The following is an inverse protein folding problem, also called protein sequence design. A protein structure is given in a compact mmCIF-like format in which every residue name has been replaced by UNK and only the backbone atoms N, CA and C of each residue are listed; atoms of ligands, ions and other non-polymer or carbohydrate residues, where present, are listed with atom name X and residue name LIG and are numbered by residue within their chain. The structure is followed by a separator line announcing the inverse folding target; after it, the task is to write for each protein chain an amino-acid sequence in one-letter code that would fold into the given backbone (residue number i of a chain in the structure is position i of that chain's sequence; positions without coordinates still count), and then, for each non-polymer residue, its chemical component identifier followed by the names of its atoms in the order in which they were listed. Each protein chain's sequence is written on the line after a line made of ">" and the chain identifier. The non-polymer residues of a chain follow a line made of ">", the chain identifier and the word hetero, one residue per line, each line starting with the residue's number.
data_IF_448291607308
#
_entry.id   IF_448291607308
#
_cell.length_a   1.000
_cell.length_b   1.000
_cell.length_c   1.000
_cell.angle_alpha   90.00
_cell.angle_beta   90.00
_cell.angle_gamma   90.00
#
_symmetry.space_group_name_H-M   'P 1'
#
loop_
_entity.id
_entity.type
_entity.pdbx_description
1 polymer ?
#
# COMPACT_ATOMS: atom_id res chain seq x y z
N UNK A 1 -19.57 -7.89 10.56
CA UNK A 1 -19.19 -6.88 9.35
C UNK A 1 -17.37 -6.92 10.15
N UNK A 2 -16.63 -7.50 9.34
CA UNK A 2 -15.17 -7.07 10.14
C UNK A 2 -14.43 -7.15 8.31
N UNK A 3 -14.84 -5.87 7.90
CA UNK A 3 -14.13 -5.50 6.76
C UNK A 3 -12.53 -5.32 6.79
N UNK A 4 -12.13 -4.90 6.01
CA UNK A 4 -10.36 -4.27 5.90
C UNK A 4 -11.17 -3.07 6.16
N UNK A 5 -11.44 -2.15 7.29
CA UNK A 5 -11.24 -1.03 7.80
C UNK A 5 -9.82 -0.68 7.88
N UNK A 6 -9.09 -0.18 7.78
CA UNK A 6 -7.73 0.18 7.44
C UNK A 6 -7.55 0.34 9.52
N UNK A 7 -7.87 -0.49 10.21
CA UNK A 7 -8.34 -0.63 11.51
C UNK A 7 -8.72 0.92 12.20
N UNK A 8 -9.21 0.93 10.42
CA UNK A 8 -10.61 1.99 10.77
C UNK A 8 -9.66 3.29 10.73
N UNK A 9 -8.44 3.63 10.35
CA UNK A 9 -7.86 4.76 9.36
C UNK A 9 -8.30 5.55 8.32
N UNK A 10 -8.45 6.98 8.33
CA UNK A 10 -8.90 7.08 7.53
C UNK A 10 -8.02 8.00 6.54
N UNK A 11 -7.25 7.78 5.66
CA UNK A 11 -5.69 8.04 4.89
C UNK A 11 -5.76 9.84 5.05
N UNK A 12 -7.08 10.20 4.81
CA UNK A 12 -6.96 11.66 4.44
C UNK A 12 -7.47 12.42 5.98
N UNK A 13 -7.15 11.87 7.10
CA UNK A 13 -7.74 12.98 8.42
C UNK A 13 -6.42 13.40 9.18
N UNK A 14 -5.44 13.15 8.77
CA UNK A 14 -4.20 13.48 9.45
C UNK A 14 -3.34 13.92 8.32
N UNK A 15 -2.52 14.61 8.56
CA UNK A 15 -0.77 15.24 7.60
C UNK A 15 0.31 14.84 8.53
N UNK A 16 0.62 13.58 8.91
CA UNK A 16 1.91 13.44 9.07
C UNK A 16 2.01 12.89 7.85
N UNK A 17 3.39 13.59 7.41
CA UNK A 17 4.25 13.58 5.99
C UNK A 17 4.20 11.85 6.05
N UNK A 18 4.46 10.64 6.51
CA UNK A 18 3.89 9.18 6.52
C UNK A 18 3.88 8.69 7.94
N UNK A 19 3.22 7.55 7.42
CA UNK A 19 2.17 6.70 8.30
C UNK A 19 2.13 5.39 8.11
N UNK A 20 2.56 4.30 8.69
CA UNK A 20 2.20 2.58 8.51
C UNK A 20 1.63 2.21 9.45
N UNK A 21 0.91 1.48 9.08
CA UNK A 21 0.27 -0.08 10.01
C UNK A 21 0.48 -1.00 9.09
N UNK A 22 0.10 -2.44 9.91
CA UNK A 22 0.02 -3.55 9.80
C UNK A 22 -1.18 -4.08 9.95
N UNK A 23 -1.41 -4.75 8.42
CA UNK A 23 -3.05 -5.37 9.24
C UNK A 23 -3.16 -7.21 8.91
N UNK A 24 -3.49 -8.20 9.61
CA UNK A 24 -3.65 -9.42 9.64
C UNK A 24 -5.14 -9.93 8.76
N UNK A 25 -4.95 -10.20 8.28
CA UNK A 25 -6.29 -11.14 7.23
C UNK A 25 -6.69 -12.62 8.02
N UNK A 26 -7.62 -12.77 9.06
CA UNK A 26 -7.72 -13.93 10.03
C UNK A 26 -8.35 -14.57 8.67
N UNK A 27 -10.13 -15.12 8.26
CA UNK A 27 -10.43 -16.23 8.02
C UNK A 27 -10.95 -15.85 6.61
N UNK A 28 -11.57 -14.90 6.40
CA UNK A 28 -12.65 -14.60 5.06
C UNK A 28 -11.44 -14.13 4.14
N UNK A 29 -11.67 -14.03 2.97
CA UNK A 29 -10.95 -13.01 1.53
C UNK A 29 -11.69 -11.69 2.26
N UNK A 30 -10.79 -10.68 2.37
CA UNK A 30 -11.20 -9.12 2.50
C UNK A 30 -10.97 -8.47 1.44
N UNK A 31 -11.93 -7.46 0.90
CA UNK A 31 -12.15 -7.08 -0.08
C UNK A 31 -12.70 -5.55 0.94
N UNK A 32 -11.73 -4.19 -0.13
CA UNK A 32 -11.69 -2.79 0.07
C UNK A 32 -12.27 -2.29 -1.35
N UNK A 33 -13.66 -1.90 -1.54
CA UNK A 33 -14.05 -1.56 -2.61
C UNK A 33 -13.26 -0.58 -3.16
N UNK A 34 -13.61 0.07 -4.64
CA UNK A 34 -12.88 1.14 -5.12
C UNK A 34 -13.04 2.39 -4.29
N UNK A 35 -11.66 2.94 -4.07
CA UNK A 35 -11.61 4.46 -3.31
C UNK A 35 -10.74 4.73 -3.60
N UNK A 36 -10.22 6.28 -3.27
CA UNK A 36 -9.21 7.25 -3.28
C UNK A 36 -8.95 7.97 -2.57
N UNK A 37 -7.82 8.17 -2.56
CA UNK A 37 -7.29 9.13 -1.06
C UNK A 37 -6.10 10.02 -1.90
N UNK A 38 -5.96 11.00 -1.22
CA UNK A 38 -5.03 12.14 -1.37
C UNK A 38 -3.41 11.48 -1.09
N UNK A 39 -3.04 10.34 -0.35
CA UNK A 39 -2.18 10.22 -0.09
C UNK A 39 -1.55 9.71 -0.70
N UNK A 40 -0.42 9.24 -1.38
CA UNK A 40 -0.43 8.11 -2.18
C UNK A 40 -0.02 6.60 -1.54
N UNK A 41 -0.22 5.84 -1.31
CA UNK A 41 -0.23 4.41 -1.05
C UNK A 41 0.95 3.68 -1.53
N UNK A 42 1.91 3.08 -0.41
CA UNK A 42 2.80 1.90 -0.55
C UNK A 42 1.93 0.60 0.46
N UNK A 43 1.98 -0.45 -0.76
CA UNK A 43 1.05 -1.80 -0.30
C UNK A 43 2.16 -3.13 -0.55
N UNK A 44 2.75 -3.45 0.91
CA UNK A 44 3.70 -4.45 1.02
C UNK A 44 3.70 -5.72 1.73
N UNK A 45 3.03 -7.13 0.49
CA UNK A 45 3.30 -8.02 1.38
C UNK A 45 4.04 -8.80 2.29
N UNK A 46 3.90 -8.84 2.98
CA UNK A 46 4.84 -9.66 4.29
C UNK A 46 4.48 -11.17 4.54
N UNK A 47 3.32 -11.88 4.22
CA UNK A 47 2.48 -13.07 4.24
C UNK A 47 1.27 -13.26 3.17
N UNK A 48 0.93 -14.39 2.69
CA UNK A 48 0.04 -14.39 1.51
C UNK A 48 0.13 -13.73 0.21
N UNK A 49 -1.07 -13.37 -0.33
CA UNK A 49 -1.31 -12.55 -1.12
C UNK A 49 -2.54 -10.82 -1.22
N UNK A 50 -2.04 -10.30 -1.67
CA UNK A 50 -3.07 -8.74 -2.13
C UNK A 50 -3.01 -8.45 -3.90
N UNK A 51 -3.88 -8.51 -4.09
CA UNK A 51 -4.31 -7.63 -5.15
C UNK A 51 -4.91 -6.35 -5.39
N UNK A 52 -4.09 -5.72 -6.04
CA UNK A 52 -4.29 -4.09 -5.95
C UNK A 52 -5.02 -4.37 -7.30
N UNK A 53 -5.99 -3.59 -7.20
CA UNK A 53 -6.47 -2.76 -8.55
C UNK A 53 -6.81 -1.54 -9.23
N UNK A 54 -6.41 -1.07 -10.05
CA UNK A 54 -6.28 0.71 -10.86
C UNK A 54 -6.83 0.30 -11.90
N UNK A 55 -7.52 0.85 -12.82
CA UNK A 55 -7.86 1.31 -13.78
C UNK A 55 -7.74 0.17 -14.75
N UNK A 56 -8.63 -1.11 -14.55
CA UNK A 56 -8.31 -2.56 -15.01
C UNK A 56 -7.02 -3.50 -14.89
N UNK A 57 -6.06 -2.53 -14.16
CA UNK A 57 -4.61 -3.98 -14.09
C UNK A 57 -4.55 -4.18 -12.89
N UNK A 58 -4.48 -5.40 -12.86
CA UNK A 58 -4.25 -6.07 -11.63
C UNK A 58 -2.53 -6.41 -10.98
N UNK A 59 -2.47 -5.63 -9.97
CA UNK A 59 -0.50 -5.92 -9.45
C UNK A 59 -0.76 -7.21 -8.69
N UNK A 60 -0.22 -8.56 -8.39
CA UNK A 60 -0.09 -9.10 -7.57
C UNK A 60 1.33 -8.78 -7.03
N UNK A 61 1.01 -8.68 -5.33
CA UNK A 61 2.32 -8.48 -4.27
C UNK A 61 2.74 -9.50 -4.27
N UNK A 62 3.79 -10.06 -5.39
CA UNK A 62 5.01 -11.19 -4.38
C UNK A 62 5.66 -10.76 -2.75
N UNK A 63 6.16 -11.59 -2.42
CA UNK A 63 7.13 -11.12 -0.92
C UNK A 63 8.42 -10.45 -1.10
N UNK A 64 8.92 -9.70 -0.75
CA UNK A 64 10.20 -8.35 -0.97
C UNK A 64 9.44 -7.72 -1.95
N UNK A 65 8.11 -7.29 -2.78
CA UNK A 65 7.87 -6.30 -3.05
C UNK A 65 6.68 -5.47 -2.63
N UNK A 66 6.31 -4.41 -3.41
CA UNK A 66 5.15 -3.76 -2.90
C UNK A 66 4.84 -2.77 -4.18
N UNK A 67 3.67 -2.21 -4.25
CA UNK A 67 2.22 -1.25 -5.05
C UNK A 67 2.61 0.00 -4.60
N UNK A 68 3.47 0.43 -5.34
CA UNK A 68 2.89 2.06 -5.65
C UNK A 68 1.75 2.30 -5.90
N UNK A 69 0.61 2.94 -5.28
CA UNK A 69 -0.22 3.31 -6.27
C UNK A 69 0.00 5.21 -5.74
N UNK A 70 0.20 6.28 -6.73
CA UNK A 70 -0.08 7.52 -6.43
C UNK A 70 -1.13 8.04 -5.85
N UNK A 71 -1.36 9.57 -5.29
CA UNK A 71 -2.11 9.65 -4.93
C UNK A 71 -3.55 10.11 -5.90
N UNK A 72 -4.99 9.79 -4.98
CA UNK A 72 -6.07 10.69 -6.23
C UNK A 72 -6.76 9.63 -7.11
N UNK A 73 -5.66 8.34 -7.09
CA UNK A 73 -6.18 7.36 -7.57
C UNK A 73 -7.30 6.52 -7.46
N UNK A 74 -8.27 5.80 -8.04
CA UNK A 74 -9.31 5.17 -8.03
C UNK A 74 -8.68 3.78 -7.70
N UNK A 75 -8.29 2.93 -6.85
CA UNK A 75 -8.10 2.31 -6.46
C UNK A 75 -8.90 0.87 -5.28
N UNK A 76 -8.71 -0.41 -6.18
CA UNK A 76 -9.12 -1.29 -4.67
C UNK A 76 -8.35 -2.99 -4.11
N UNK A 77 -8.56 -3.04 -3.35
CA UNK A 77 -7.46 -4.04 -2.80
C UNK A 77 -8.32 -5.28 -2.28
N UNK A 78 -7.77 -6.52 -2.74
CA UNK A 78 -8.67 -7.58 -2.39
C UNK A 78 -7.43 -8.46 -1.55
N UNK A 79 -7.39 -8.96 -0.21
CA UNK A 79 -6.40 -9.34 0.22
C UNK A 79 -6.63 -11.47 0.84
N UNK A 80 -6.05 -12.13 0.51
CA UNK A 80 -6.50 -13.78 0.83
C UNK A 80 -6.96 -13.72 2.05
N UNK A 81 -7.70 -14.84 2.50
CA UNK A 81 -7.22 -15.23 4.10
C UNK A 81 -6.04 -15.55 4.41
N UNK A 82 -5.20 -15.39 5.26
CA UNK A 82 -4.03 -14.96 5.94
C UNK A 82 -2.88 -14.60 5.49
N UNK A 83 -3.51 -13.23 5.12
CA UNK A 83 -2.68 -12.22 4.28
C UNK A 83 -2.07 -11.60 5.24
N UNK A 84 -1.03 -11.01 5.14
CA UNK A 84 -0.33 -10.13 6.39
C UNK A 84 0.48 -8.77 5.62
N UNK A 85 -0.33 -7.71 5.37
CA UNK A 85 0.16 -6.72 4.75
C UNK A 85 0.36 -5.54 5.81
N UNK A 86 1.26 -4.62 4.88
CA UNK A 86 1.78 -3.17 5.19
C UNK A 86 1.25 -2.38 4.56
N UNK A 87 0.44 -1.17 5.03
CA UNK A 87 0.28 -0.15 4.09
C UNK A 87 0.77 0.65 4.94
N UNK A 88 1.83 1.67 4.06
CA UNK A 88 2.14 3.03 3.88
C UNK A 88 1.41 3.99 3.41
N UNK A 89 1.16 5.03 3.95
CA UNK A 89 0.63 6.64 3.50
C UNK A 89 1.53 7.36 3.55
N UNK A 90 1.81 8.12 2.39
CA UNK A 90 2.97 9.67 2.21
C UNK A 90 1.97 10.71 1.46
N UNK A 91 2.38 11.53 2.44
CA UNK A 91 1.82 13.17 1.67
C UNK A 91 2.35 13.45 0.38
N UNK A 92 1.47 14.05 -0.36
CA UNK A 92 1.67 14.19 -2.07
C UNK A 92 3.04 15.38 -1.40
N UNK A 93 4.57 15.29 -2.27
CA UNK A 93 5.50 16.04 -2.13
C UNK A 93 6.73 15.70 -1.11
N UNK A 94 6.06 14.73 -0.48
CA UNK A 94 7.34 14.51 0.70
C UNK A 94 8.29 13.68 0.46
N UNK A 95 7.99 12.80 -0.76
CA UNK A 95 9.30 11.74 -1.46
C UNK A 95 9.01 11.92 -2.77
N UNK A 96 10.08 11.87 -3.37
CA UNK A 96 9.57 12.25 -5.25
C UNK A 96 9.32 10.65 -5.85
N UNK A 97 8.14 10.34 -5.27
CA UNK A 97 8.03 8.90 -6.00
C UNK A 97 6.86 9.15 -7.30
N UNK A 98 7.02 7.92 -7.99
CA UNK A 98 6.52 7.73 -9.26
C UNK A 98 4.94 7.84 -9.39
N UNK A 99 5.14 9.23 -10.52
CA UNK A 99 3.50 9.53 -10.75
C UNK A 99 2.24 8.09 -11.41
N UNK A 100 3.00 7.33 -11.43
CA UNK A 100 2.24 6.14 -11.62
C UNK A 100 1.96 5.11 -11.09
N UNK A 101 0.93 4.06 -11.09
CA UNK A 101 0.74 3.02 -10.39
C UNK A 101 2.51 1.99 -11.03
N UNK A 102 3.55 1.34 -9.76
CA UNK A 102 4.03 0.48 -10.41
C UNK A 102 4.62 -0.23 -8.99
N UNK A 103 5.13 -1.29 -9.17
CA UNK A 103 5.66 -2.16 -8.55
C UNK A 103 6.80 -1.81 -8.36
N UNK A 104 7.48 -1.77 -6.77
CA UNK A 104 9.01 -1.86 -6.49
C UNK A 104 9.04 -2.46 -5.76
N UNK A 105 10.76 -3.25 -6.04
CA UNK A 105 11.44 -4.11 -4.81
C UNK A 105 11.94 -3.56 -3.95
N UNK A 106 11.57 -3.82 -2.90
CA UNK A 106 11.54 -3.16 -1.87
C UNK A 106 12.87 -4.27 -0.97
N UNK A 107 14.05 -3.12 -0.53
CA UNK A 107 15.18 -3.48 -0.21
C UNK A 107 14.93 -4.21 1.31
N UNK A 108 15.78 -4.95 1.60
CA UNK A 108 15.67 -4.93 3.39
C UNK A 108 15.31 -4.04 3.97
N UNK A 109 16.38 -2.64 4.14
CA UNK A 109 16.30 -1.59 4.75
C UNK A 109 14.81 -0.85 4.85
N UNK A 110 14.92 -0.87 3.88
CA UNK A 110 13.18 -0.44 3.68
C UNK A 110 12.09 -1.07 4.02
N UNK A 111 12.15 -2.02 3.80
CA UNK A 111 11.09 -3.34 4.53
C UNK A 111 11.33 -2.78 5.64
N UNK A 112 12.57 -3.10 6.73
CA UNK A 112 12.62 -2.97 8.20
C UNK A 112 11.95 -1.30 8.85
N UNK A 113 12.15 -0.29 8.36
CA UNK A 113 11.87 0.81 8.44
C UNK A 113 10.02 1.46 8.35
N UNK A 114 9.29 0.38 6.74
CA UNK A 114 8.24 0.50 6.86
C UNK A 114 7.79 -0.54 8.20
N UNK A 115 8.42 -1.38 8.22
CA UNK A 115 8.01 -2.35 10.11
C UNK A 115 7.70 -1.47 11.36
N UNK A 116 8.82 -1.08 11.64
CA UNK A 116 9.23 0.11 12.66
C UNK A 116 8.67 1.15 12.79
N UNK A 117 8.27 1.54 11.82
CA UNK A 117 7.07 2.70 11.65
C UNK A 117 5.87 2.09 11.95
N UNK A 118 5.31 0.78 11.28
CA UNK A 118 3.97 0.33 11.72
C UNK A 118 3.82 0.13 12.83
N UNK A 119 4.62 -0.56 13.59
CA UNK A 119 4.72 -0.24 14.89
C UNK A 119 4.70 0.85 16.06
N UNK A 120 5.05 1.89 15.54
CA UNK A 120 5.07 3.16 16.82
C UNK A 120 3.77 4.07 16.38
N UNK A 121 2.95 3.66 16.81
CA UNK A 121 1.87 4.42 17.90
C UNK A 121 1.81 5.53 18.70
N UNK A 122 1.08 6.05 19.11
CA UNK A 122 0.46 6.88 20.27
C UNK A 122 1.81 8.24 20.05
N UNK A 123 2.27 8.24 21.29
CA UNK A 123 3.96 9.38 21.32
C UNK A 123 4.50 9.36 20.89
N UNK A 124 5.19 8.35 20.37
CA UNK A 124 5.84 7.36 19.65
C UNK A 124 5.85 7.70 18.20
N UNK A 125 4.96 8.21 17.89
CA UNK A 125 4.53 8.59 16.21
C UNK A 125 4.94 10.15 16.50
N UNK A 126 4.78 10.73 17.14
CA UNK A 126 5.42 11.95 17.53
C UNK A 126 6.53 12.35 17.85
N UNK A 127 7.57 11.20 17.60
CA UNK A 127 8.98 11.05 18.47
C UNK A 127 9.64 12.11 17.67
N UNK A 128 10.69 12.74 17.62
CA UNK A 128 11.82 13.29 17.01
C UNK A 128 12.46 11.86 16.01
N UNK A 129 12.72 10.92 16.56
CA UNK A 129 13.02 9.65 16.39
C UNK A 129 12.62 8.92 15.12
N UNK A 130 11.56 9.02 14.94
CA UNK A 130 10.54 8.75 13.98
C UNK A 130 10.10 9.52 12.85
N UNK A 131 10.49 10.74 12.85
CA UNK A 131 10.90 12.00 12.08
C UNK A 131 11.97 11.43 11.22
N UNK A 132 12.94 11.15 11.98
CA UNK A 132 14.08 10.50 11.58
C UNK A 132 13.94 9.40 10.40
N UNK A 133 13.77 8.48 10.80
CA UNK A 133 13.61 7.19 10.44
C UNK A 133 12.43 7.62 9.00
N UNK A 134 11.20 8.08 9.21
CA UNK A 134 10.90 8.44 7.86
C UNK A 134 11.60 9.16 7.10
N UNK A 135 12.31 10.04 7.41
CA UNK A 135 13.12 10.89 6.56
C UNK A 135 14.67 10.15 5.82
N UNK A 136 14.85 8.88 6.18
CA UNK A 136 15.81 7.76 6.44
C UNK A 136 14.77 6.96 4.74
N UNK A 137 13.67 6.45 5.32
CA UNK A 137 12.60 5.75 3.81
C UNK A 137 12.29 6.48 2.71
N UNK A 138 12.45 7.93 3.09
CA UNK A 138 12.14 8.89 1.63
C UNK A 138 13.50 9.21 1.10
N UNK A 139 14.55 9.38 1.64
CA UNK A 139 15.33 9.48 0.93
C UNK A 139 15.75 7.95 -0.31
N UNK A 140 15.68 6.48 0.65
CA UNK A 140 15.56 5.17 0.28
C UNK A 140 14.57 4.80 -1.25
N UNK A 141 13.49 5.19 -0.81
CA UNK A 141 11.95 5.02 -1.47
C UNK A 141 12.08 4.97 -2.84
N UNK A 142 12.53 6.71 -3.25
CA UNK A 142 12.48 6.51 -4.63
C UNK A 142 14.10 5.61 -5.66
N UNK A 143 15.05 4.98 -4.60
CA UNK A 143 15.92 4.29 -5.58
C UNK A 143 15.73 2.71 -5.74
N UNK A 144 13.73 2.39 -5.30
CA UNK A 144 13.81 1.26 -4.97
C UNK A 144 13.56 0.99 -6.77
N UNK A 145 14.15 -0.10 -7.40
CA UNK A 145 14.17 -0.63 -8.58
C UNK A 145 11.96 -0.65 -9.14
N UNK A 146 12.18 0.10 -9.95
CA UNK A 146 10.39 -0.42 -10.40
C UNK A 146 10.42 -1.41 -11.36
N UNK A 147 9.67 -2.38 -11.49
CA UNK A 147 9.44 -3.80 -11.99
C UNK A 147 7.99 -3.91 -12.25
N UNK A 148 7.94 -4.49 -13.67
CA UNK A 148 6.41 -4.85 -13.87
C UNK A 148 5.82 -5.86 -13.67
N UNK A 149 5.39 -6.29 -12.81
CA UNK A 149 4.64 -6.89 -12.11
C UNK A 149 3.16 -6.94 -12.46
N UNK A 150 2.87 -6.39 -13.19
CA UNK A 150 1.21 -6.62 -13.38
C UNK A 150 0.55 -7.31 -14.53
N UNK A 151 -0.69 -7.47 -14.20
CA UNK A 151 -1.43 -8.61 -15.29
C UNK A 151 -2.36 -7.70 -16.27
N UNK A 152 -2.77 -7.49 -17.24
CA UNK A 152 -3.81 -6.91 -18.11
C UNK A 152 -4.38 -7.16 -18.50
N UNK A 153 -5.98 -7.01 -17.95
CA UNK A 153 -7.28 -8.07 -18.67
C UNK A 153 -7.51 -7.18 -19.45
N UNK A 154 -8.72 -7.89 -20.34
CA UNK A 154 -10.04 -7.47 -20.83
C UNK A 154 -10.98 -7.77 -20.29
N UNK A 155 -12.02 -7.25 -19.85
CA UNK A 155 -13.32 -7.26 -19.21
C UNK A 155 -14.11 -7.70 -20.36
N UNK A 156 -13.89 -9.14 -21.62
CA UNK A 156 -15.14 -8.75 -22.54
C UNK A 156 -16.29 -9.23 -21.62
N UNK A 157 -16.72 -8.10 -22.18
CA UNK A 157 -18.35 -7.97 -21.23
C UNK A 157 -19.15 -9.01 -22.89
N UNK A 158 -18.89 -10.27 -23.02
CA UNK A 158 -19.68 -11.17 -23.30
C UNK A 158 -21.14 -10.87 -23.26
N UNK A 159 -22.18 -9.95 -24.00
CA UNK A 159 -23.28 -9.74 -23.98
C UNK A 159 -24.15 -11.20 -24.70
N UNK A 160 -24.86 -11.56 -23.58
CA UNK A 160 -25.59 -12.68 -24.16
C UNK A 160 -26.63 -12.19 -23.95
N UNK A 161 -27.10 -11.69 -25.25
CA UNK A 161 -28.57 -11.46 -25.94
C UNK A 161 -29.48 -12.65 -25.88
N UNK A 162 -30.33 -12.82 -24.97
CA UNK A 162 -31.48 -13.82 -25.16
C UNK A 162 -32.19 -13.14 -26.18
#
# INVERSE_FOLDING_TARGET
>A
MIGLGLDGYEPDSGHESAIAFRIQVVEAEQYIPAHSHRKGQLILALHGALTCEVENAMWMVPPQYAVWVPGQLFHSNRATPGAQVCFLFIEPGAAPMPDRCCTLKISPLVRELILTLAERGGELLAAPATARLVQVLFDELPRQPQEHLQLRYQTTRKFVRW
#
